data_IF_002646967803
#
_entry.id   IF_002646967803
#
_cell.length_a   1.000
_cell.length_b   1.000
_cell.length_c   1.000
_cell.angle_alpha   90.00
_cell.angle_beta   90.00
_cell.angle_gamma   90.00
#
_symmetry.space_group_name_H-M   'P 1'
#
loop_
_entity.id
_entity.type
_entity.pdbx_description
1 polymer ?
#
# COMPACT_ATOMS: atom_id res chain seq x y z
N UNK A 1 52.11 16.93 28.37
CA UNK A 1 51.95 16.94 27.46
C UNK A 1 51.43 16.18 25.89
N UNK A 2 52.65 15.73 25.89
CA UNK A 2 52.05 14.55 24.41
C UNK A 2 51.26 13.37 24.59
N UNK A 3 51.00 12.82 25.69
CA UNK A 3 49.85 11.47 25.74
C UNK A 3 48.45 12.48 25.46
N UNK A 4 48.66 13.75 26.38
CA UNK A 4 46.98 14.53 26.76
C UNK A 4 46.86 14.51 24.80
N UNK A 5 47.51 15.31 24.14
CA UNK A 5 47.18 15.19 22.49
C UNK A 5 46.81 14.38 21.79
N UNK A 6 47.40 13.27 22.27
CA UNK A 6 47.04 11.83 21.63
C UNK A 6 46.03 11.17 22.13
N UNK A 7 45.38 11.53 23.36
CA UNK A 7 43.71 11.11 23.85
C UNK A 7 42.74 12.32 23.06
N UNK A 8 43.43 13.46 23.30
CA UNK A 8 42.09 14.33 22.60
C UNK A 8 41.88 14.17 21.46
N UNK A 9 42.93 13.85 20.27
CA UNK A 9 42.85 13.39 19.05
C UNK A 9 42.18 12.43 18.64
N UNK A 10 42.41 11.01 19.47
CA UNK A 10 41.67 10.20 19.36
C UNK A 10 39.71 9.94 19.98
N UNK A 11 40.35 10.98 20.62
CA UNK A 11 38.49 10.87 21.02
C UNK A 11 38.02 12.11 20.07
N UNK A 12 38.46 12.99 19.15
CA UNK A 12 38.15 13.60 18.53
C UNK A 12 37.76 13.32 17.06
N UNK A 13 38.32 12.11 17.13
CA UNK A 13 38.14 11.26 15.77
C UNK A 13 37.21 9.81 16.04
N UNK A 14 37.64 9.95 17.36
CA UNK A 14 36.17 8.63 17.52
C UNK A 14 34.53 9.40 17.33
N UNK A 15 34.32 10.36 18.52
CA UNK A 15 33.29 11.14 17.98
C UNK A 15 32.76 11.76 16.86
N UNK A 16 33.63 11.83 16.00
CA UNK A 16 33.75 12.38 14.64
C UNK A 16 33.14 11.01 13.62
N UNK A 17 33.90 9.79 13.90
CA UNK A 17 33.16 8.94 12.91
C UNK A 17 32.14 8.41 13.89
N UNK A 18 32.21 8.10 15.11
CA UNK A 18 31.09 7.80 15.71
C UNK A 18 29.77 8.23 15.75
N UNK A 19 29.94 9.68 15.32
CA UNK A 19 28.65 10.38 15.09
C UNK A 19 28.10 10.52 13.78
N UNK A 20 29.25 10.18 12.50
CA UNK A 20 28.91 10.13 11.32
C UNK A 20 28.42 8.16 10.93
N UNK A 21 28.63 7.70 12.19
CA UNK A 21 27.90 6.59 12.09
C UNK A 21 26.82 6.06 12.36
N UNK A 22 26.54 7.29 13.52
CA UNK A 22 25.13 7.13 14.38
C UNK A 22 24.52 8.22 13.12
N UNK A 23 24.81 8.91 12.67
CA UNK A 23 23.98 9.23 11.55
C UNK A 23 23.43 9.09 10.45
N UNK A 24 24.28 8.10 9.99
CA UNK A 24 24.26 7.09 8.77
C UNK A 24 23.23 6.30 8.91
N UNK A 25 23.08 5.62 10.10
CA UNK A 25 22.11 4.69 10.83
C UNK A 25 21.18 5.49 11.64
N UNK A 26 20.43 6.82 11.81
CA UNK A 26 20.01 7.79 12.47
C UNK A 26 18.49 6.83 12.34
N UNK A 27 18.40 7.34 11.12
CA UNK A 27 17.19 6.52 10.57
C UNK A 27 16.56 5.03 10.65
N UNK A 28 17.48 4.59 10.78
CA UNK A 28 17.24 2.94 11.10
C UNK A 28 17.42 2.85 12.56
N UNK A 29 18.00 3.21 13.62
CA UNK A 29 17.87 3.49 14.93
C UNK A 29 17.04 4.45 15.35
N UNK A 30 16.04 4.99 14.49
CA UNK A 30 14.94 5.85 15.26
C UNK A 30 13.90 4.95 14.81
N UNK A 31 13.82 4.37 13.62
CA UNK A 31 13.16 3.56 13.33
C UNK A 31 12.56 2.47 14.35
N UNK A 32 13.84 1.68 14.45
CA UNK A 32 13.89 0.62 15.57
C UNK A 32 13.67 1.18 17.01
N UNK A 33 13.94 2.22 17.35
CA UNK A 33 13.90 2.62 18.36
C UNK A 33 12.63 3.45 19.00
N UNK A 34 11.92 3.86 17.67
CA UNK A 34 10.12 4.41 18.02
C UNK A 34 9.16 2.92 17.66
N UNK A 35 10.09 2.18 17.02
CA UNK A 35 9.22 0.68 17.21
C UNK A 35 9.81 -0.14 18.17
N UNK A 36 8.48 -0.45 19.69
CA UNK A 36 8.90 -1.20 20.79
C UNK A 36 8.02 -2.08 20.54
N UNK A 37 8.65 -3.31 19.71
CA UNK A 37 7.85 -4.86 19.79
C UNK A 37 7.15 -4.72 18.19
N UNK A 38 8.44 -5.15 17.36
CA UNK A 38 7.87 -6.48 16.35
C UNK A 38 7.48 -6.52 14.97
N UNK A 39 9.25 -5.58 14.77
CA UNK A 39 8.85 -6.01 13.14
C UNK A 39 8.97 -7.22 12.71
N UNK A 40 8.21 -7.75 11.55
CA UNK A 40 8.08 -8.95 11.26
C UNK A 40 9.22 -9.40 10.34
N UNK A 41 9.94 -10.65 11.14
CA UNK A 41 11.57 -10.45 10.67
C UNK A 41 11.64 -11.23 9.04
N UNK A 42 12.51 -11.42 8.42
CA UNK A 42 12.53 -12.05 6.94
C UNK A 42 12.70 -13.41 7.08
N UNK A 43 12.59 -13.94 7.88
CA UNK A 43 12.68 -15.26 7.81
C UNK A 43 10.98 -16.11 8.52
N UNK A 44 10.00 -15.11 8.30
CA UNK A 44 8.71 -15.64 8.88
C UNK A 44 8.03 -15.63 7.36
N UNK A 45 6.84 -16.07 7.34
CA UNK A 45 5.33 -16.16 6.53
C UNK A 45 4.11 -15.78 7.49
N UNK A 46 3.52 -15.08 6.84
CA UNK A 46 2.08 -15.49 7.38
C UNK A 46 0.91 -16.65 6.64
N UNK A 47 0.85 -17.51 6.99
CA UNK A 47 -0.30 -18.33 6.89
C UNK A 47 -1.26 -17.93 6.44
N UNK A 48 -1.61 -17.51 4.99
CA UNK A 48 -2.50 -16.75 4.74
C UNK A 48 -3.73 -18.25 3.72
N UNK A 49 -2.93 -19.56 3.57
CA UNK A 49 -4.17 -20.49 3.39
C UNK A 49 -5.37 -20.58 4.02
N UNK A 50 -5.31 -20.89 5.35
CA UNK A 50 -6.33 -21.08 6.33
C UNK A 50 -7.46 -19.84 6.24
N UNK A 51 -7.27 -19.26 5.71
CA UNK A 51 -8.31 -18.32 5.54
C UNK A 51 -9.54 -18.10 5.10
N UNK A 52 -10.73 -18.14 5.43
CA UNK A 52 -12.02 -17.86 4.55
C UNK A 52 -11.75 -16.81 3.45
N UNK A 53 -11.50 -16.74 2.56
CA UNK A 53 -10.46 -16.22 1.87
C UNK A 53 -11.64 -15.72 0.79
N UNK A 54 -11.30 -14.23 0.28
CA UNK A 54 -12.73 -13.93 -0.97
C UNK A 54 -11.33 -14.20 -2.18
N UNK A 55 -10.08 -14.03 -1.45
CA UNK A 55 -8.98 -15.21 -2.48
C UNK A 55 -9.63 -15.93 -3.76
N UNK A 56 -10.85 -17.09 -3.02
CA UNK A 56 -10.78 -17.95 -3.61
C UNK A 56 -12.80 -18.12 -3.45
N UNK A 57 -13.07 -16.87 -3.95
CA UNK A 57 -14.22 -16.50 -4.52
C UNK A 57 -14.08 -16.62 -5.86
N UNK A 58 -14.94 -17.77 -6.48
CA UNK A 58 -14.77 -18.24 -7.71
C UNK A 58 -15.06 -16.54 -8.87
N UNK A 59 -14.51 -16.61 -10.05
CA UNK A 59 -14.86 -14.98 -10.59
C UNK A 59 -16.01 -15.40 -10.64
N UNK A 60 -16.59 -13.76 -10.06
CA UNK A 60 -18.16 -13.82 -10.02
C UNK A 60 -18.33 -13.58 -11.27
N UNK A 61 -19.63 -14.50 -12.27
CA UNK A 61 -20.55 -14.53 -12.81
C UNK A 61 -21.37 -13.18 -13.43
N UNK A 62 -20.47 -12.47 -14.06
CA UNK A 62 -21.07 -10.98 -14.27
C UNK A 62 -22.15 -11.07 -15.61
N UNK A 63 -23.14 -10.56 -15.20
CA UNK A 63 -24.30 -10.68 -16.62
C UNK A 63 -24.02 -9.24 -16.71
N UNK A 64 -23.10 -9.12 -18.10
CA UNK A 64 -23.00 -7.81 -19.11
C UNK A 64 -23.72 -7.43 -20.07
N UNK A 65 -24.85 -6.69 -20.29
CA UNK A 65 -25.74 -6.80 -21.49
C UNK A 65 -24.84 -6.09 -22.74
N UNK A 66 -24.85 -6.00 -23.76
CA UNK A 66 -24.67 -5.62 -25.00
C UNK A 66 -24.21 -3.87 -25.02
N UNK A 67 -23.05 -3.57 -24.91
CA UNK A 67 -22.93 -2.08 -24.65
C UNK A 67 -22.88 -1.07 -23.35
N UNK A 68 -22.66 -2.61 -22.37
CA UNK A 68 -22.64 -2.10 -20.58
C UNK A 68 -21.44 -2.37 -19.78
N UNK A 69 -20.49 -3.19 -21.03
CA UNK A 69 -18.80 -3.44 -20.55
C UNK A 69 -18.17 -1.97 -20.26
N UNK A 70 -17.82 -2.18 -19.19
CA UNK A 70 -16.55 -1.15 -18.47
C UNK A 70 -15.08 -0.75 -19.65
N UNK A 71 -15.46 -0.43 -20.46
CA UNK A 71 -14.17 0.04 -21.46
C UNK A 71 -12.96 0.29 -20.61
N UNK A 72 -12.60 0.29 -19.42
CA UNK A 72 -11.96 0.88 -18.23
C UNK A 72 -11.86 0.75 -16.86
N UNK A 73 -11.60 0.75 -15.99
CA UNK A 73 -11.77 0.70 -14.61
C UNK A 73 -10.77 1.35 -13.70
N UNK A 74 -11.33 2.38 -13.05
CA UNK A 74 -11.04 3.27 -12.20
C UNK A 74 -9.95 2.09 -10.96
N UNK A 75 -8.79 2.84 -10.72
CA UNK A 75 -7.84 2.07 -9.75
C UNK A 75 -8.07 3.29 -8.91
N UNK A 76 -8.71 2.89 -7.66
CA UNK A 76 -8.57 3.90 -6.19
C UNK A 76 -7.36 3.44 -5.47
N UNK A 77 -6.32 4.77 -5.48
CA UNK A 77 -5.30 4.35 -4.44
C UNK A 77 -5.43 5.30 -3.07
N UNK A 78 -5.92 4.51 -2.17
CA UNK A 78 -6.18 4.98 -0.71
C UNK A 78 -4.33 5.03 0.39
N UNK A 79 -4.95 5.62 1.42
CA UNK A 79 -3.17 5.41 2.18
C UNK A 79 -3.80 4.59 3.50
N UNK A 80 -4.11 5.86 4.23
CA UNK A 80 -4.31 6.08 6.05
C UNK A 80 -6.11 6.59 5.73
N UNK A 81 -7.10 5.59 6.56
CA UNK A 81 -8.19 6.13 7.17
C UNK A 81 -8.09 6.71 8.30
N UNK A 82 -8.74 7.67 8.77
CA UNK A 82 -8.07 8.11 10.19
C UNK A 82 -9.66 8.77 10.69
N UNK A 83 -10.10 8.63 11.47
CA UNK A 83 -11.53 8.89 12.06
C UNK A 83 -10.94 10.40 12.29
N UNK A 84 -12.12 11.53 12.17
CA UNK A 84 -12.38 12.77 12.46
C UNK A 84 -11.28 13.47 13.91
N UNK A 85 -11.97 12.55 14.89
CA UNK A 85 -11.89 13.13 15.76
C UNK A 85 -10.35 12.76 16.14
N UNK A 86 -9.24 12.03 15.55
CA UNK A 86 -8.71 11.22 15.60
C UNK A 86 -6.79 11.98 15.08
N UNK A 87 -7.75 12.80 14.25
CA UNK A 87 -6.60 14.38 13.81
C UNK A 87 -5.74 14.54 14.79
N UNK A 88 -4.32 14.94 14.79
CA UNK A 88 -3.47 15.51 14.99
C UNK A 88 -2.66 16.53 14.76
N UNK A 89 -1.83 17.71 15.30
CA UNK A 89 -0.64 18.70 14.45
C UNK A 89 0.58 17.60 13.58
N UNK A 90 0.51 16.14 14.04
CA UNK A 90 1.59 15.90 13.30
C UNK A 90 1.33 14.82 11.94
N UNK A 91 -0.02 14.75 11.97
CA UNK A 91 -1.02 15.07 10.81
C UNK A 91 -0.74 15.96 9.64
N UNK A 92 -0.19 17.17 9.96
CA UNK A 92 -0.03 17.80 8.87
C UNK A 92 1.03 18.24 8.68
N UNK A 93 1.70 18.51 7.63
CA UNK A 93 2.93 18.93 6.67
C UNK A 93 2.68 20.80 7.32
N UNK A 94 4.01 20.98 7.17
CA UNK A 94 4.87 22.00 7.28
C UNK A 94 4.03 23.55 7.27
N UNK A 95 2.82 23.17 6.10
CA UNK A 95 2.27 24.52 5.46
C UNK A 95 1.04 24.18 6.19
N UNK A 96 0.72 24.14 7.16
CA UNK A 96 -0.48 23.37 7.76
C UNK A 96 -1.81 22.52 6.97
N UNK A 97 -1.44 22.02 6.31
CA UNK A 97 -2.40 21.04 5.18
C UNK A 97 -2.23 19.73 5.93
N UNK A 98 -3.23 19.05 6.02
CA UNK A 98 -3.62 17.49 6.02
C UNK A 98 -2.76 17.01 4.75
N UNK A 99 -1.87 16.09 5.22
CA UNK A 99 -1.23 15.39 4.75
C UNK A 99 -1.77 14.02 3.46
N UNK A 100 -1.75 14.35 2.18
CA UNK A 100 -2.91 13.86 0.86
C UNK A 100 -2.89 12.38 1.35
N UNK A 101 -2.07 11.13 1.74
CA UNK A 101 -2.16 10.09 2.09
C UNK A 101 -3.40 9.66 3.34
N UNK A 102 -3.79 11.10 3.68
CA UNK A 102 -4.33 10.67 5.27
C UNK A 102 -6.36 11.03 4.15
N UNK A 103 -7.65 10.03 4.18
CA UNK A 103 -8.46 10.15 3.92
C UNK A 103 -9.28 10.30 5.05
N UNK A 104 -10.21 11.81 6.14
CA UNK A 104 -10.94 11.09 6.77
C UNK A 104 -11.66 9.85 6.94
N UNK A 105 -12.18 8.91 7.95
CA UNK A 105 -13.41 8.54 7.84
C UNK A 105 -14.76 9.03 7.25
N UNK A 106 -15.15 10.05 7.84
CA UNK A 106 -16.65 10.26 7.11
C UNK A 106 -16.60 10.72 5.46
N UNK A 107 -15.34 11.01 5.24
CA UNK A 107 -14.86 10.85 3.49
C UNK A 107 -15.02 9.98 3.17
N UNK A 108 -14.52 8.63 3.63
CA UNK A 108 -14.51 7.51 2.85
C UNK A 108 -15.86 6.90 3.40
N UNK A 109 -16.86 6.73 4.07
CA UNK A 109 -18.07 6.60 4.62
C UNK A 109 -18.97 7.22 3.22
N UNK A 110 -18.86 8.48 2.95
CA UNK A 110 -19.88 8.82 1.89
C UNK A 110 -19.13 8.47 0.53
N UNK A 111 -17.73 8.08 0.26
CA UNK A 111 -17.27 8.06 -1.13
C UNK A 111 -17.83 6.05 -1.07
N UNK A 112 -18.14 5.36 -0.12
CA UNK A 112 -18.64 3.90 -0.25
C UNK A 112 -19.70 3.65 -0.23
N UNK A 113 -20.42 4.86 0.70
CA UNK A 113 -22.42 5.44 0.52
C UNK A 113 -22.78 5.51 -0.88
N UNK A 114 -21.53 6.01 -1.44
CA UNK A 114 -22.18 6.60 -3.44
C UNK A 114 -22.03 5.77 -3.68
N UNK A 115 -20.93 4.81 -4.08
CA UNK A 115 -20.52 3.48 -4.80
C UNK A 115 -21.75 2.42 -4.49
N UNK A 116 -22.16 2.46 -3.08
CA UNK A 116 -23.32 1.61 -3.10
C UNK A 116 -24.66 1.90 -3.63
N UNK A 117 -25.13 3.13 -3.36
CA UNK A 117 -26.31 3.73 -4.24
C UNK A 117 -26.24 3.50 -5.39
N UNK A 118 -24.70 3.83 -6.28
CA UNK A 118 -24.98 3.97 -7.72
C UNK A 118 -24.66 2.40 -8.19
N UNK A 119 -25.01 1.50 -7.17
CA UNK A 119 -24.91 -0.21 -7.81
C UNK A 119 -23.33 -0.42 -8.44
N UNK A 120 -22.12 0.51 -7.72
CA UNK A 120 -20.90 -0.24 -7.93
C UNK A 120 -20.35 -1.37 -7.70
N UNK A 121 -19.68 -1.96 -8.48
CA UNK A 121 -19.31 -3.43 -8.05
C UNK A 121 -17.41 -3.14 -7.70
N UNK A 122 -17.34 -3.44 -6.43
CA UNK A 122 -15.62 -3.11 -5.89
C UNK A 122 -15.10 -4.81 -6.43
N UNK A 123 -14.13 -5.20 -7.41
CA UNK A 123 -13.64 -5.69 -8.48
C UNK A 123 -12.34 -6.90 -7.01
N UNK A 124 -12.52 -8.40 -6.87
CA UNK A 124 -11.36 -9.03 -6.72
C UNK A 124 -9.93 -8.94 -7.41
N UNK A 125 -9.14 -9.10 -6.81
CA UNK A 125 -8.06 -9.21 -7.52
C UNK A 125 -7.79 -9.67 -9.08
N UNK A 126 -8.41 -11.24 -8.70
CA UNK A 126 -8.92 -12.55 -10.04
C UNK A 126 -9.71 -11.77 -11.25
N UNK A 127 -10.39 -10.80 -10.68
CA UNK A 127 -11.55 -10.52 -11.38
C UNK A 127 -10.92 -9.23 -12.37
N UNK A 128 -10.20 -8.66 -11.62
CA UNK A 128 -9.37 -7.58 -12.47
C UNK A 128 -8.46 -8.03 -13.37
N UNK A 129 -7.50 -9.07 -12.89
CA UNK A 129 -6.52 -9.97 -13.66
C UNK A 129 -6.95 -9.79 -14.93
N UNK A 130 -8.83 -10.72 -15.21
CA UNK A 130 -9.15 -11.32 -16.00
C UNK A 130 -9.78 -10.11 -16.60
N UNK A 131 -10.34 -9.01 -16.70
CA UNK A 131 -10.42 -7.96 -17.50
C UNK A 131 -9.44 -7.36 -18.24
N UNK A 132 -8.18 -6.94 -17.01
CA UNK A 132 -7.01 -6.42 -18.00
C UNK A 132 -6.44 -7.56 -19.12
N UNK A 133 -6.72 -8.69 -19.10
CA UNK A 133 -6.31 -9.72 -20.25
C UNK A 133 -7.21 -10.00 -21.08
N UNK A 134 -8.45 -9.28 -21.06
CA UNK A 134 -9.73 -9.25 -21.88
C UNK A 134 -10.43 -10.51 -21.88
N UNK A 135 -10.56 -11.15 -20.71
CA UNK A 135 -11.24 -12.80 -20.50
C UNK A 135 -12.41 -12.49 -20.22
N UNK A 136 -12.49 -11.59 -19.71
CA UNK A 136 -13.82 -11.01 -19.03
C UNK A 136 -14.12 -9.70 -19.24
N UNK A 137 -15.92 -9.77 -19.49
CA UNK A 137 -16.34 -8.30 -19.46
C UNK A 137 -16.68 -7.93 -18.34
N UNK A 138 -16.86 -6.65 -17.74
CA UNK A 138 -16.79 -6.19 -16.22
C UNK A 138 -18.37 -4.69 -16.45
N UNK A 139 -19.03 -5.12 -15.28
CA UNK A 139 -20.20 -3.67 -15.70
C UNK A 139 -19.30 -2.66 -15.62
N UNK A 140 -20.05 -1.69 -16.34
CA UNK A 140 -19.27 -0.24 -16.77
C UNK A 140 -19.44 0.41 -14.94
N UNK A 141 -20.15 0.11 -14.39
CA UNK A 141 -19.95 0.74 -12.46
C UNK A 141 -19.03 -0.36 -12.15
N UNK A 142 -17.70 -0.50 -12.32
CA UNK A 142 -16.90 -1.22 -11.83
C UNK A 142 -15.81 -0.46 -11.02
N UNK A 143 -15.10 -0.90 -9.79
CA UNK A 143 -13.85 -0.25 -9.36
C UNK A 143 -13.12 -1.45 -8.83
N UNK A 144 -11.35 -0.91 -8.79
CA UNK A 144 -10.26 -1.69 -7.79
C UNK A 144 -10.32 -0.66 -6.56
N UNK A 145 -10.75 -1.31 -5.64
CA UNK A 145 -10.45 -0.60 -4.48
C UNK A 145 -8.79 -0.68 -3.59
N UNK A 146 -7.87 -0.13 -3.48
CA UNK A 146 -6.34 -0.52 -3.49
C UNK A 146 -6.01 0.56 -2.36
N UNK A 147 -5.01 -0.01 -1.12
CA UNK A 147 -4.12 0.48 0.12
C UNK A 147 -3.15 0.40 -0.25
N UNK A 148 -2.52 1.14 -0.04
CA UNK A 148 -0.84 1.14 0.35
C UNK A 148 -0.26 0.93 1.40
N UNK A 149 0.52 0.93 2.03
CA UNK A 149 1.51 1.24 3.52
C UNK A 149 1.24 -0.27 4.40
N UNK A 150 -0.03 -0.75 4.25
CA UNK A 150 -0.24 -1.76 5.11
C UNK A 150 -0.74 -0.81 6.61
N UNK A 151 -0.70 0.32 7.27
CA UNK A 151 -1.90 1.17 8.11
C UNK A 151 -2.81 0.37 8.85
N UNK A 152 -2.39 0.36 10.11
CA UNK A 152 -3.34 -0.26 11.29
C UNK A 152 -4.66 0.24 11.00
N UNK A 153 -5.17 1.38 10.79
CA UNK A 153 -6.22 2.19 10.84
C UNK A 153 -7.31 1.76 9.28
N UNK A 154 -6.48 0.99 8.64
CA UNK A 154 -7.48 0.35 7.59
C UNK A 154 -8.38 -0.95 7.67
N UNK A 155 -7.73 -1.30 8.93
CA UNK A 155 -8.13 -2.62 9.92
C UNK A 155 -9.14 -1.85 10.73
N UNK A 156 -8.76 -0.82 11.39
CA UNK A 156 -9.93 -0.02 12.24
C UNK A 156 -11.11 0.88 11.65
N UNK A 157 -11.21 1.48 10.79
CA UNK A 157 -11.68 2.41 10.05
C UNK A 157 -12.44 1.70 9.00
N UNK A 158 -11.26 1.29 7.85
CA UNK A 158 -11.92 0.88 6.81
C UNK A 158 -12.56 -0.58 6.59
N UNK A 159 -11.85 -1.61 7.42
CA UNK A 159 -12.29 -2.68 6.99
C UNK A 159 -14.10 -3.03 7.61
N UNK A 160 -13.91 -2.06 8.59
CA UNK A 160 -15.81 -2.56 9.29
C UNK A 160 -16.73 -2.03 8.07
N UNK A 161 -16.22 -0.99 7.30
CA UNK A 161 -16.97 0.07 6.44
C UNK A 161 -17.29 -0.38 5.06
N UNK A 162 -16.10 -1.21 4.61
CA UNK A 162 -16.10 -1.87 3.24
C UNK A 162 -16.63 -3.08 3.67
N UNK A 163 -16.63 -3.78 4.62
CA UNK A 163 -17.52 -5.23 5.09
C UNK A 163 -19.08 -4.79 5.06
N UNK A 164 -19.47 -4.17 5.75
CA UNK A 164 -20.93 -3.66 5.78
C UNK A 164 -21.30 -3.50 4.14
N UNK A 165 -21.02 -2.31 3.35
CA UNK A 165 -20.91 -2.35 2.06
C UNK A 165 -21.14 -3.71 1.11
N UNK A 166 -20.48 -4.83 1.62
CA UNK A 166 -20.17 -5.88 1.32
C UNK A 166 -19.04 -5.65 -0.27
N UNK A 167 -17.82 -4.69 0.20
CA UNK A 167 -16.99 -4.17 -1.03
C UNK A 167 -16.00 -5.57 -0.22
N UNK A 168 -14.98 -5.11 -1.70
CA UNK A 168 -13.75 -5.88 -1.11
C UNK A 168 -12.80 -5.02 -1.75
N UNK A 169 -11.34 -5.13 -1.37
CA UNK A 169 -10.26 -4.06 -1.73
C UNK A 169 -8.69 -5.24 -1.39
N UNK A 170 -8.04 -4.20 -2.07
CA UNK A 170 -6.45 -4.46 -2.22
C UNK A 170 -5.58 -4.09 -1.20
N UNK A 171 -4.64 -4.75 -0.31
CA UNK A 171 -4.03 -3.90 0.55
C UNK A 171 -2.43 -4.20 0.17
N UNK A 172 -1.30 -3.54 -0.28
CA UNK A 172 -0.25 -3.70 -0.20
C UNK A 172 0.81 -3.33 0.95
N UNK A 173 1.25 -4.03 1.21
CA UNK A 173 1.57 -4.15 3.12
C UNK A 173 3.09 -4.42 2.71
N UNK A 174 3.87 -3.46 3.40
CA UNK A 174 5.54 -2.76 3.50
C UNK A 174 5.60 -4.32 4.52
N UNK A 175 6.06 -5.33 4.52
CA UNK A 175 6.02 -6.43 4.94
C UNK A 175 6.80 -6.46 6.20
N UNK A 176 8.36 -5.91 6.51
CA UNK A 176 8.75 -5.45 6.91
C UNK A 176 8.50 -4.41 8.12
N UNK A 177 7.33 -4.06 7.75
CA UNK A 177 6.32 -3.21 9.11
C UNK A 177 5.10 -4.04 10.15
N UNK A 178 5.18 -5.22 9.26
CA UNK A 178 3.90 -5.66 9.36
C UNK A 178 4.37 -6.12 11.28
N UNK A 179 3.39 -5.93 11.99
CA UNK A 179 3.98 -6.20 13.74
C UNK A 179 3.08 -7.69 13.63
N UNK A 180 4.12 -7.75 15.24
CA UNK A 180 4.42 -9.67 15.11
C UNK A 180 3.00 -10.11 15.81
N UNK A 181 2.34 -9.24 16.87
CA UNK A 181 1.36 -9.17 17.47
C UNK A 181 0.39 -7.84 17.72
N UNK A 182 -0.81 -8.26 18.12
CA UNK A 182 -1.41 -6.90 18.11
C UNK A 182 -1.39 -5.95 19.08
N UNK A 183 -1.42 -4.46 18.93
CA UNK A 183 -1.23 -3.65 20.04
C UNK A 183 -2.64 -2.53 20.43
N UNK A 184 -2.60 -2.06 20.89
CA UNK A 184 -3.84 -1.47 20.88
C UNK A 184 -3.40 0.07 20.37
N UNK A 185 -4.70 0.55 19.35
CA UNK A 185 -5.06 1.32 18.26
C UNK A 185 -4.57 3.13 18.87
N UNK A 186 -3.45 3.46 18.44
CA UNK A 186 -2.93 4.81 18.86
C UNK A 186 -3.24 5.65 17.86
N UNK A 187 -3.84 6.12 17.56
CA UNK A 187 -4.09 7.24 16.15
C UNK A 187 -2.62 8.51 16.05
N UNK A 188 -2.28 8.49 16.92
CA UNK A 188 -1.42 9.65 17.18
C UNK A 188 0.34 9.09 16.76
N UNK A 189 0.59 7.93 16.28
CA UNK A 189 1.08 7.14 15.33
C UNK A 189 1.32 6.32 14.60
N UNK A 190 2.40 6.33 13.39
CA UNK A 190 1.73 5.28 12.67
C UNK A 190 2.37 4.03 12.69
N UNK A 191 0.76 3.64 12.76
CA UNK A 191 0.63 1.79 12.81
C UNK A 191 0.52 1.40 12.06
N UNK A 192 1.11 0.01 11.76
CA UNK A 192 1.12 -1.03 11.01
C UNK A 192 -0.02 -2.46 11.29
N UNK A 193 -0.51 -2.69 10.74
CA UNK A 193 -0.99 -4.22 10.47
C UNK A 193 -0.09 -4.84 11.53
N UNK A 194 -1.33 -5.75 12.17
CA UNK A 194 -0.52 -7.11 12.54
C UNK A 194 -1.06 -8.05 12.27
N UNK A 195 -0.31 -9.09 12.46
CA UNK A 195 -0.70 -10.85 11.39
C UNK A 195 -2.30 -10.81 12.05
N UNK A 196 -2.79 -10.47 12.86
CA UNK A 196 -4.00 -10.40 14.07
C UNK A 196 -4.93 -9.96 12.92
N UNK A 197 -4.53 -8.69 12.55
CA UNK A 197 -5.11 -7.71 12.06
C UNK A 197 -5.76 -8.17 10.36
N UNK A 198 -4.48 -8.36 10.00
CA UNK A 198 -4.25 -9.32 8.47
C UNK A 198 -5.34 -10.66 8.99
N UNK A 199 -5.06 -11.41 9.39
CA UNK A 199 -5.96 -12.79 9.73
C UNK A 199 -7.43 -11.90 9.46
N UNK A 200 -7.84 -11.15 10.33
CA UNK A 200 -9.52 -10.94 10.56
C UNK A 200 -10.04 -10.18 9.20
N UNK A 201 -9.44 -9.55 8.67
CA UNK A 201 -10.06 -8.91 7.51
C UNK A 201 -9.89 -9.50 5.86
N UNK A 202 -9.44 -10.51 5.94
CA UNK A 202 -9.14 -11.90 5.20
C UNK A 202 -10.27 -11.75 4.28
N UNK A 203 -11.65 -11.64 4.69
CA UNK A 203 -13.09 -11.84 3.95
C UNK A 203 -13.47 -10.60 3.33
N UNK A 204 -12.43 -9.18 3.48
CA UNK A 204 -12.72 -8.11 2.87
C UNK A 204 -11.41 -7.64 2.10
N UNK A 205 -10.27 -7.79 2.86
CA UNK A 205 -9.34 -7.70 1.79
C UNK A 205 -8.50 -8.67 1.43
N UNK A 206 -7.88 -8.33 0.60
CA UNK A 206 -6.46 -8.61 -0.67
C UNK A 206 -5.27 -8.10 -0.30
N UNK A 207 -4.05 -8.79 0.07
CA UNK A 207 -2.79 -8.27 0.89
C UNK A 207 -1.94 -8.90 -0.20
N UNK A 208 -1.21 -7.85 -0.52
CA UNK A 208 -0.12 -8.32 -1.77
C UNK A 208 0.59 -6.98 -1.18
N UNK A 209 2.35 -7.70 -1.92
CA UNK A 209 3.83 -7.35 -1.47
C UNK A 209 3.68 -5.69 -1.86
N UNK A 210 4.05 -4.60 -0.78
CA UNK A 210 4.84 -2.70 -1.21
C UNK A 210 6.20 -3.57 -0.66
N UNK A 211 6.57 -4.19 -0.76
CA UNK A 211 8.43 -4.33 -0.47
C UNK A 211 8.49 -4.55 0.74
N UNK A 212 9.69 -5.23 1.34
CA UNK A 212 9.41 -5.13 3.01
C UNK A 212 10.18 -4.85 3.02
N UNK A 213 11.51 -3.82 2.89
CA UNK A 213 11.35 -2.09 3.41
C UNK A 213 12.28 -1.47 2.66
N UNK A 214 11.76 -1.75 1.20
CA UNK A 214 12.47 -0.65 0.27
C UNK A 214 11.57 0.24 0.02
N UNK A 215 10.59 0.79 0.84
CA UNK A 215 9.65 1.73 1.32
C UNK A 215 10.29 2.86 2.04
N UNK A 216 11.38 3.81 1.18
CA UNK A 216 12.40 4.51 1.27
C UNK A 216 12.76 5.76 0.10
N UNK A 217 13.62 6.47 0.52
CA UNK A 217 14.01 7.31 -0.83
C UNK A 217 15.19 7.75 -0.39
N UNK A 218 16.12 8.30 -0.77
CA UNK A 218 17.68 8.14 -0.95
C UNK A 218 17.49 9.90 -0.35
N UNK A 219 19.00 10.41 0.17
CA UNK A 219 18.79 11.72 0.35
C UNK A 219 18.75 12.79 -1.03
N UNK A 220 18.27 12.44 -2.48
CA UNK A 220 17.37 13.14 -2.97
C UNK A 220 16.78 12.81 -3.56
N UNK A 221 15.97 12.63 -2.58
CA UNK A 221 14.40 11.82 -2.62
C UNK A 221 14.23 10.73 -4.06
N UNK A 222 15.08 10.31 -4.24
CA UNK A 222 14.67 9.08 -5.22
C UNK A 222 14.69 7.78 -4.41
N UNK A 223 13.57 7.04 -5.24
CA UNK A 223 12.84 5.99 -4.09
C UNK A 223 14.26 4.67 -3.87
N UNK A 224 13.93 4.28 -3.31
CA UNK A 224 15.09 3.33 -3.39
C UNK A 224 14.79 1.52 -4.44
N UNK A 225 13.47 1.31 -4.34
CA UNK A 225 13.25 0.69 -5.65
C UNK A 225 14.04 1.05 -7.09
N UNK A 226 14.23 2.13 -7.74
CA UNK A 226 14.53 2.63 -8.50
C UNK A 226 16.15 3.18 -8.59
N UNK A 227 16.63 3.01 -7.58
CA UNK A 227 18.27 3.79 -7.06
C UNK A 227 18.94 2.80 -6.67
N UNK A 228 18.41 1.81 -6.28
CA UNK A 228 19.62 0.74 -5.37
C UNK A 228 20.07 -0.15 -6.38
N UNK A 229 20.56 -1.23 -6.34
CA UNK A 229 21.35 -2.29 -7.16
C UNK A 229 20.42 -3.32 -7.56
N UNK A 230 19.96 -4.16 -8.52
CA UNK A 230 18.84 -4.54 -8.82
C UNK A 230 18.89 -5.90 -7.72
N UNK A 231 20.33 -6.60 -7.73
CA UNK A 231 20.09 -7.50 -6.79
C UNK A 231 20.01 -7.44 -5.05
N UNK A 232 20.11 -6.06 -4.88
CA UNK A 232 19.09 -5.51 -3.28
C UNK A 232 17.94 -5.46 -3.29
N UNK A 233 17.37 -4.98 -4.68
CA UNK A 233 15.77 -5.20 -4.98
C UNK A 233 15.47 -6.30 -5.08
N UNK A 234 16.00 -7.19 -5.91
CA UNK A 234 15.57 -8.85 -5.90
C UNK A 234 15.38 -9.19 -4.25
N UNK A 235 16.56 -9.09 -3.78
CA UNK A 235 16.59 -10.00 -2.40
C UNK A 235 15.14 -9.18 -1.02
N UNK A 236 15.27 -7.99 -1.14
CA UNK A 236 13.70 -7.18 -0.52
C UNK A 236 12.67 -7.77 -1.20
N UNK A 237 12.31 -7.93 -2.15
CA UNK A 237 10.85 -8.18 -2.63
C UNK A 237 11.00 -9.55 -2.92
N UNK A 238 12.21 -10.66 -2.58
CA UNK A 238 12.19 -12.20 -2.21
C UNK A 238 11.72 -12.71 -0.79
N UNK A 239 11.95 -11.59 -0.21
CA UNK A 239 11.45 -11.48 1.71
C UNK A 239 10.52 -11.26 1.71
N UNK A 240 9.70 -10.24 0.82
CA UNK A 240 8.12 -9.86 0.87
C UNK A 240 7.32 -10.97 0.55
N UNK A 241 7.30 -11.69 -1.02
CA UNK A 241 6.87 -12.73 -1.32
C UNK A 241 7.27 -13.96 0.05
N UNK A 242 8.26 -14.01 0.13
CA UNK A 242 8.20 -15.23 1.28
C UNK A 242 7.41 -15.17 2.94
N UNK A 243 7.37 -13.39 3.62
CA UNK A 243 6.48 -12.97 4.12
C UNK A 243 5.53 -13.30 3.90
N UNK A 244 4.58 -13.41 3.00
CA UNK A 244 3.36 -13.22 1.98
C UNK A 244 2.71 -14.54 1.75
N UNK A 245 3.72 -15.59 1.94
CA UNK A 245 3.37 -16.80 2.15
C UNK A 245 3.87 -17.91 0.48
N UNK A 246 5.01 -17.49 -0.08
CA UNK A 246 5.46 -17.07 -1.37
C UNK A 246 4.54 -16.47 -2.67
N UNK A 247 3.61 -15.52 -2.04
CA UNK A 247 2.89 -14.73 -3.30
C UNK A 247 3.33 -13.97 -3.89
N UNK A 248 3.37 -13.83 -5.30
CA UNK A 248 4.11 -13.01 -6.09
C UNK A 248 2.85 -12.88 -6.83
N UNK A 249 2.08 -12.75 -6.63
CA UNK A 249 0.89 -12.44 -7.36
C UNK A 249 0.81 -10.66 -8.44
N UNK A 250 0.94 -10.02 -7.11
CA UNK A 250 0.14 -8.71 -7.60
C UNK A 250 1.31 -7.54 -6.62
N UNK A 251 1.62 -6.25 -6.97
CA UNK A 251 3.11 -5.61 -6.18
C UNK A 251 2.64 -4.47 -6.80
N UNK A 252 2.72 -3.71 -5.46
CA UNK A 252 2.37 -1.56 -6.20
C UNK A 252 4.10 -1.39 -5.92
N UNK A 253 3.72 -0.09 -6.44
CA UNK A 253 5.61 0.42 -6.62
C UNK A 253 5.41 1.58 -5.17
N UNK A 254 6.30 0.98 -4.56
CA UNK A 254 7.14 2.49 -3.51
C UNK A 254 6.55 4.10 -4.20
N UNK A 255 6.06 5.05 -3.48
CA UNK A 255 5.68 5.89 -4.04
C UNK A 255 5.61 6.16 -5.84
N UNK A 256 4.80 5.13 -6.13
CA UNK A 256 4.95 4.89 -7.81
C UNK A 256 6.22 5.04 -8.43
N UNK A 257 7.30 4.71 -7.89
CA UNK A 257 8.70 5.16 -8.71
C UNK A 257 8.91 3.57 -9.21
N UNK A 258 8.87 3.53 -10.82
CA UNK A 258 9.01 2.21 -11.11
C UNK A 258 10.26 3.00 -12.65
N UNK A 259 10.69 1.59 -12.74
CA UNK A 259 11.15 1.53 -14.76
C UNK A 259 11.50 0.30 -15.24
N UNK A 260 11.51 0.53 -16.17
CA UNK A 260 12.26 -0.89 -16.83
C UNK A 260 12.69 -2.34 -16.32
N UNK A 261 14.04 -1.53 -15.50
CA UNK A 261 14.88 -2.76 -15.06
C UNK A 261 13.58 -3.30 -13.77
N UNK A 262 12.56 -2.57 -12.90
CA UNK A 262 12.17 -3.14 -12.12
C UNK A 262 10.78 -3.83 -12.61
N UNK A 263 10.82 -3.62 -13.74
CA UNK A 263 9.09 -4.16 -14.06
C UNK A 263 9.90 -5.62 -15.00
N UNK A 264 10.92 -5.50 -15.73
CA UNK A 264 11.69 -6.65 -16.07
C UNK A 264 12.09 -8.02 -14.97
N UNK A 265 12.69 -7.05 -13.49
CA UNK A 265 12.33 -7.98 -12.52
C UNK A 265 11.39 -9.02 -12.04
N UNK A 266 9.82 -7.84 -11.90
CA UNK A 266 8.67 -8.54 -11.50
C UNK A 266 8.67 -9.69 -12.35
N UNK A 267 8.71 -9.62 -13.78
CA UNK A 267 8.04 -10.18 -14.56
C UNK A 267 9.03 -11.63 -14.14
N UNK A 268 10.29 -11.56 -14.34
CA UNK A 268 10.73 -12.67 -14.26
C UNK A 268 10.82 -13.46 -12.65
N UNK A 269 10.18 -12.56 -11.58
CA UNK A 269 9.37 -13.22 -10.35
C UNK A 269 8.16 -13.52 -10.54
N UNK A 270 7.61 -13.99 -11.57
CA UNK A 270 6.42 -14.44 -11.78
C UNK A 270 4.90 -13.37 -11.44
N UNK A 271 5.37 -12.39 -11.54
CA UNK A 271 4.15 -11.03 -10.71
C UNK A 271 3.15 -11.36 -12.29
N UNK A 272 2.22 -11.19 -11.97
CA UNK A 272 1.26 -11.12 -12.83
C UNK A 272 0.91 -9.63 -13.16
N UNK A 273 0.99 -8.79 -12.37
CA UNK A 273 0.49 -7.01 -12.47
C UNK A 273 1.39 -6.15 -11.63
N UNK A 274 1.73 -4.84 -11.58
CA UNK A 274 2.31 -4.56 -10.82
C UNK A 274 1.67 -2.58 -11.09
N UNK A 275 1.77 -2.01 -9.42
CA UNK A 275 0.45 -1.06 -9.39
C UNK A 275 1.32 0.47 -9.72
N UNK A 276 1.09 1.11 -10.43
CA UNK A 276 1.68 3.02 -10.50
C UNK A 276 1.29 3.66 -9.51
N UNK A 277 1.52 5.17 -9.52
CA UNK A 277 0.25 6.03 -9.06
C UNK A 277 0.38 7.14 -10.20
N UNK A 278 0.39 6.61 -11.50
CA UNK A 278 0.02 7.08 -12.72
C UNK A 278 -1.50 7.48 -12.92
N UNK A 279 -1.93 8.99 -12.42
CA UNK A 279 -3.47 9.31 -12.72
C UNK A 279 -4.03 9.25 -13.91
N UNK A 280 -4.51 8.18 -14.41
CA UNK A 280 -5.40 7.40 -15.31
C UNK A 280 -6.04 6.08 -14.91
N UNK A 281 -7.38 5.50 -15.88
CA UNK A 281 -7.85 4.44 -15.54
C UNK A 281 -6.99 3.55 -16.11
N UNK A 282 -7.68 2.24 -15.25
CA UNK A 282 -6.85 0.85 -16.17
C UNK A 282 -7.74 0.33 -16.76
N UNK A 283 -7.43 -0.08 -18.83
CA UNK A 283 -7.42 -0.74 -19.59
C UNK A 283 -7.22 -1.59 -20.13
N UNK A 284 -8.17 -2.72 -20.53
CA UNK A 284 -7.53 -3.78 -21.38
C UNK A 284 -6.34 -3.65 -22.14
N UNK A 285 -5.01 -4.75 -22.26
CA UNK A 285 -4.06 -4.52 -23.38
C UNK A 285 -3.11 -3.45 -22.85
N UNK A 286 -3.19 -3.37 -21.52
CA UNK A 286 -1.75 -2.17 -21.26
C UNK A 286 -0.83 -3.07 -20.87
N UNK A 287 0.06 -2.91 -20.52
CA UNK A 287 1.25 -2.89 -20.06
C UNK A 287 1.02 -3.51 -18.05
N UNK A 288 1.03 -4.95 -18.04
CA UNK A 288 0.39 -5.11 -17.06
C UNK A 288 1.34 -4.71 -15.65
N UNK A 289 2.49 -4.51 -15.57
CA UNK A 289 3.44 -3.95 -14.66
C UNK A 289 3.29 -2.62 -14.99
N UNK A 290 2.74 -1.38 -15.38
CA UNK A 290 2.03 -0.20 -15.34
C UNK A 290 0.71 -0.07 -15.20
N UNK A 291 0.06 -0.67 -13.98
CA UNK A 291 -1.44 -0.65 -14.01
C UNK A 291 -1.55 1.12 -13.41
N UNK A 292 -2.02 2.09 -13.75
CA UNK A 292 -2.45 3.41 -13.66
C UNK A 292 -3.42 3.23 -12.11
N UNK A 293 -3.08 4.29 -11.25
CA UNK A 293 -4.33 4.29 -10.13
C UNK A 293 -4.61 5.95 -9.92
N UNK A 294 -5.45 6.02 -9.34
CA UNK A 294 -6.11 7.48 -9.30
C UNK A 294 -6.25 7.07 -7.61
N UNK A 295 -5.32 8.32 -6.86
CA UNK A 295 -5.29 9.10 -5.60
C UNK A 295 -5.87 9.69 -5.48
N UNK A 296 -6.72 9.18 -3.78
CA UNK A 296 -7.48 9.76 -3.42
C UNK A 296 -7.32 9.97 -1.91
N UNK A 297 -7.44 11.31 -1.94
CA UNK A 297 -6.37 12.28 -0.80
C UNK A 297 -8.24 13.46 -0.18
N UNK A 298 -7.51 13.55 1.24
CA UNK A 298 -8.64 14.31 1.64
C UNK A 298 -8.97 15.34 1.60
N UNK A 299 -8.66 15.95 0.02
CA UNK A 299 -8.91 17.28 -0.81
C UNK A 299 -9.89 16.98 -1.67
N UNK A 300 -10.68 15.73 -2.25
CA UNK A 300 -11.04 15.33 -2.92
C UNK A 300 -12.60 15.45 -2.40
N UNK A 301 -13.43 16.67 -2.92
CA UNK A 301 -14.45 16.59 -2.26
C UNK A 301 -15.58 15.03 -3.48
N UNK A 302 -16.82 14.88 -2.83
CA UNK A 302 -17.89 14.22 -3.58
C UNK A 302 -17.83 14.46 -4.60
N UNK A 303 -18.15 15.33 -5.38
CA UNK A 303 -17.85 15.72 -6.61
C UNK A 303 -16.39 15.34 -7.58
N UNK A 304 -15.17 15.85 -6.70
CA UNK A 304 -14.13 15.17 -7.36
C UNK A 304 -13.96 13.63 -7.38
N UNK A 305 -14.67 13.19 -6.26
CA UNK A 305 -14.98 11.59 -6.10
C UNK A 305 -15.68 11.11 -7.34
N UNK A 306 -16.63 11.70 -8.11
CA UNK A 306 -17.70 11.37 -8.88
C UNK A 306 -16.70 11.33 -10.49
N UNK A 307 -16.35 12.22 -10.41
CA UNK A 307 -15.08 12.25 -11.69
C UNK A 307 -14.46 11.50 -11.82
N UNK A 308 -13.61 10.64 -10.74
CA UNK A 308 -12.53 10.07 -10.95
C UNK A 308 -13.31 8.68 -10.84
N UNK A 309 -14.18 8.24 -10.36
CA UNK A 309 -15.18 7.15 -10.46
C UNK A 309 -16.03 7.11 -12.36
N UNK A 310 -15.99 8.20 -12.52
CA UNK A 310 -16.31 8.14 -13.90
C UNK A 310 -17.85 8.55 -14.18
N UNK A 311 -18.48 9.17 -12.67
CA UNK A 311 -19.61 9.56 -13.14
C UNK A 311 -19.82 11.22 -13.19
N UNK A 312 -20.73 11.51 -13.88
CA UNK A 312 -21.14 12.98 -14.55
C UNK A 312 -21.35 13.96 -12.85
N UNK A 313 -20.87 15.00 -13.02
CA UNK A 313 -20.81 16.21 -12.38
C UNK A 313 -22.46 16.76 -12.18
N UNK A 314 -23.00 16.56 -11.38
CA UNK A 314 -24.27 17.20 -10.75
C UNK A 314 -24.28 19.13 -11.37
#
# INVERSE_FOLDING_TARGET
MRIMLVNALFLLTFVFFFSSIVNYYYDDFATAMDSNSGLFTENKSIDLNDTNQGWGRGVRDFKVDEGSAAPEIPVLLYHRILDDNDIQDHHYNKNGELYKTITLKSQFEKQMDLLAKEDFVTLTSKEFELFMRGEIDLPEKSVLITFDDGFKDNHIEAYPILKEHQFTALNFVITGYIDESDSEYEPAHNQYLSISDIMAATDVFEYYSHTYNFHHQNEKGVAYLISEPISAVKKDIEISVNNLNNRSDYFAYPYGAYNNKTADLLEEMDFKMAFTSDLDKARPDQDPYRIPRIEISNRDDIEDFKEKIGLEKE
#
